data_IF_040339014495
#
_entry.id   IF_040339014495
#
_cell.length_a   1.000
_cell.length_b   1.000
_cell.length_c   1.000
_cell.angle_alpha   90.00
_cell.angle_beta   90.00
_cell.angle_gamma   90.00
#
_symmetry.space_group_name_H-M   'P 1'
#
loop_
_entity.id
_entity.type
_entity.pdbx_description
1 polymer ?
#
# COMPACT_ATOMS: atom_id res chain seq x y z
N UNK A 1 11.94 -10.31 -12.22
CA UNK A 1 12.10 -10.32 -10.68
C UNK A 1 10.16 -10.24 -10.57
N UNK A 2 10.14 -10.64 -9.25
CA UNK A 2 8.68 -11.01 -9.18
C UNK A 2 7.60 -9.91 -8.94
N UNK A 3 6.53 -9.68 -9.66
CA UNK A 3 5.61 -8.82 -8.78
C UNK A 3 4.82 -9.15 -8.13
N UNK A 4 5.20 -8.66 -6.47
CA UNK A 4 4.73 -8.95 -5.14
C UNK A 4 4.25 -7.68 -4.59
N UNK A 5 3.22 -8.11 -3.78
CA UNK A 5 3.03 -7.32 -2.39
C UNK A 5 3.18 -7.78 -1.82
N UNK A 6 4.18 -7.24 -0.77
CA UNK A 6 4.16 -8.25 0.88
C UNK A 6 3.65 -7.07 2.18
N UNK A 7 3.55 -7.63 2.73
CA UNK A 7 2.50 -6.87 4.07
C UNK A 7 3.16 -7.27 5.43
N UNK A 8 3.65 -6.40 6.45
CA UNK A 8 3.98 -7.20 7.71
C UNK A 8 2.41 -7.01 8.90
N UNK A 9 2.60 -8.37 8.85
CA UNK A 9 1.26 -8.55 9.88
C UNK A 9 1.22 -7.18 11.30
N UNK A 10 2.15 -6.95 11.84
CA UNK A 10 2.19 -6.09 12.55
C UNK A 10 2.20 -4.29 11.77
N UNK A 11 2.04 -4.01 10.45
CA UNK A 11 1.32 -3.30 9.74
C UNK A 11 0.04 -3.15 9.85
N UNK A 12 -0.88 -4.84 9.44
CA UNK A 12 -1.97 -4.77 9.45
C UNK A 12 -2.58 -4.70 10.92
N UNK A 13 -2.02 -5.13 11.76
CA UNK A 13 -2.62 -5.18 13.23
C UNK A 13 -2.85 -3.56 13.49
N UNK A 14 -1.59 -2.73 13.19
CA UNK A 14 -1.78 -0.91 13.29
C UNK A 14 -2.47 -0.24 12.89
N UNK A 15 -2.95 -0.88 11.27
CA UNK A 15 -3.61 -0.02 10.05
C UNK A 15 -5.18 -0.03 10.64
N UNK A 16 -5.97 -1.06 10.83
CA UNK A 16 -7.54 -1.05 11.27
C UNK A 16 -7.61 -1.00 12.72
N UNK A 17 -8.57 -0.53 13.03
CA UNK A 17 -9.42 -0.99 14.15
C UNK A 17 -10.50 -1.48 14.37
N UNK A 18 -11.25 -1.64 15.81
CA UNK A 18 -11.79 -3.18 15.97
C UNK A 18 -13.27 -3.47 15.09
N UNK A 19 -13.48 -2.33 14.34
CA UNK A 19 -14.74 -2.35 13.43
C UNK A 19 -14.06 -2.86 11.97
N UNK A 20 -12.89 -2.92 11.74
CA UNK A 20 -12.40 -3.05 10.18
C UNK A 20 -12.45 -2.49 9.58
N UNK A 21 -12.13 -0.83 10.25
CA UNK A 21 -11.85 0.34 9.51
C UNK A 21 -10.23 0.87 9.19
N UNK A 22 -9.70 1.38 8.11
CA UNK A 22 -8.18 1.56 7.98
C UNK A 22 -8.42 2.98 8.72
N UNK A 23 -7.53 2.91 9.37
CA UNK A 23 -7.30 4.10 10.82
C UNK A 23 -6.43 4.82 9.98
N UNK A 24 -5.21 4.45 8.92
CA UNK A 24 -4.08 5.02 8.48
C UNK A 24 -3.54 4.44 7.30
N UNK A 25 -2.45 4.66 7.24
CA UNK A 25 -2.04 3.95 5.83
C UNK A 25 -1.09 2.68 6.37
N UNK A 26 -0.82 1.86 5.19
CA UNK A 26 -0.16 0.29 5.43
C UNK A 26 1.10 0.47 4.50
N UNK A 27 1.73 -0.28 5.86
CA UNK A 27 3.46 0.37 5.35
C UNK A 27 3.52 -1.50 4.33
N UNK A 28 4.17 -1.53 2.91
CA UNK A 28 4.03 -2.46 2.22
C UNK A 28 5.49 -2.21 1.58
N UNK A 29 6.12 -3.55 1.07
CA UNK A 29 7.07 -4.02 -0.02
C UNK A 29 6.39 -4.57 -1.12
N UNK A 30 6.99 -3.30 -2.51
CA UNK A 30 6.79 -4.00 -3.48
C UNK A 30 7.69 -4.09 -4.39
N UNK A 31 7.49 -5.13 -4.82
CA UNK A 31 8.10 -5.93 -6.07
C UNK A 31 8.49 -6.04 -7.15
N UNK A 32 9.27 -5.99 -8.04
CA UNK A 32 9.26 -6.40 -9.96
C UNK A 32 8.72 -5.16 -10.71
N UNK A 33 7.77 -4.83 -11.07
CA UNK A 33 7.12 -3.91 -12.19
C UNK A 33 6.62 -2.62 -10.99
N UNK A 34 7.03 -2.04 -10.35
CA UNK A 34 6.77 -1.04 -9.36
C UNK A 34 5.58 -0.36 -10.06
N UNK A 35 5.64 0.57 -11.26
CA UNK A 35 4.82 1.53 -12.08
C UNK A 35 3.62 0.29 -12.67
N UNK A 36 3.93 -0.96 -13.06
CA UNK A 36 2.61 -1.21 -13.23
C UNK A 36 1.78 -1.88 -12.13
N UNK A 37 2.28 -2.11 -10.91
CA UNK A 37 1.76 -2.85 -9.40
C UNK A 37 0.85 -1.05 -9.23
N UNK A 38 1.74 -0.24 -9.20
CA UNK A 38 1.24 1.31 -8.98
C UNK A 38 0.04 1.78 -9.62
N UNK A 39 0.10 1.42 -10.64
CA UNK A 39 -1.42 1.37 -11.77
C UNK A 39 -2.38 0.63 -11.46
N UNK A 40 -1.91 -0.87 -11.52
CA UNK A 40 -3.30 -1.53 -10.58
C UNK A 40 -4.04 -1.13 -9.43
N UNK A 41 -2.89 -0.94 -8.15
CA UNK A 41 -3.22 -0.26 -7.22
C UNK A 41 -4.38 0.90 -7.59
N UNK A 42 -3.60 1.74 -7.87
CA UNK A 42 -4.74 3.12 -7.94
C UNK A 42 -6.03 2.80 -8.71
N UNK A 43 -6.57 1.45 -9.79
CA UNK A 43 -7.60 1.52 -10.39
C UNK A 43 -8.55 0.39 -9.14
N UNK A 44 -8.07 0.18 -8.23
CA UNK A 44 -8.47 -0.70 -7.25
C UNK A 44 -8.61 0.08 -5.69
N UNK A 45 -8.63 1.67 -5.89
CA UNK A 45 -8.65 2.50 -5.00
C UNK A 45 -7.97 2.99 -3.70
N UNK A 46 -6.47 2.56 -4.50
CA UNK A 46 -5.62 2.97 -3.30
C UNK A 46 -4.63 3.46 -4.11
N UNK A 47 -3.44 4.18 -3.24
CA UNK A 47 -2.60 5.08 -3.42
C UNK A 47 -1.58 4.13 -2.79
N UNK A 48 -0.33 4.07 -4.34
CA UNK A 48 0.96 3.56 -3.10
C UNK A 48 2.20 4.82 -2.95
N UNK A 49 2.17 5.49 -2.34
CA UNK A 49 3.62 6.58 -1.95
C UNK A 49 4.66 6.09 -1.22
N UNK A 50 6.02 6.29 -1.96
CA UNK A 50 7.05 6.09 -1.35
C UNK A 50 7.36 6.31 -0.08
N UNK A 51 7.80 5.27 1.23
CA UNK A 51 8.02 5.63 2.25
C UNK A 51 9.27 6.05 2.23
N UNK A 52 9.80 7.13 2.95
CA UNK A 52 10.65 7.90 3.28
C UNK A 52 12.02 6.97 4.49
N UNK A 53 12.34 6.06 3.49
CA UNK A 53 13.09 4.98 4.21
C UNK A 53 14.47 5.02 3.80
N UNK A 54 15.08 4.70 4.06
CA UNK A 54 16.55 4.42 3.12
C UNK A 54 16.49 3.33 2.16
N UNK A 55 15.52 2.08 2.40
CA UNK A 55 15.22 1.45 1.42
C UNK A 55 14.25 1.04 0.33
N UNK A 56 14.80 0.97 -0.70
CA UNK A 56 13.92 0.89 -2.49
C UNK A 56 12.71 -0.20 -2.00
N UNK A 57 11.85 0.37 -2.32
CA UNK A 57 10.61 -0.81 -2.85
C UNK A 57 9.65 -0.71 -2.20
N UNK A 58 9.98 -0.04 -0.42
CA UNK A 58 8.72 0.76 0.54
C UNK A 58 7.99 1.72 0.15
N UNK A 59 6.59 1.14 0.47
CA UNK A 59 5.72 2.41 -0.40
C UNK A 59 4.18 2.32 1.19
N UNK A 60 3.84 3.28 1.56
CA UNK A 60 2.78 3.65 2.30
C UNK A 60 1.36 3.61 1.36
N UNK A 61 1.22 2.79 1.74
CA UNK A 61 -0.50 2.34 1.41
C UNK A 61 -1.85 3.47 1.54
N UNK A 62 -2.87 3.77 0.80
CA UNK A 62 -3.84 4.29 1.50
C UNK A 62 -5.05 4.46 0.80
N UNK A 63 -6.48 4.18 1.13
CA UNK A 63 -7.45 4.56 0.55
C UNK A 63 -7.30 6.09 -0.62
N UNK A 64 -7.82 5.79 -2.06
CA UNK A 64 -8.09 7.27 -2.42
C UNK A 64 -9.35 7.47 -2.21
N UNK A 65 -9.62 8.99 -2.00
CA UNK A 65 -10.66 9.89 -1.94
C UNK A 65 -11.76 8.80 -2.61
N UNK A 66 -13.20 8.36 -2.79
CA UNK A 66 -13.98 7.90 -3.03
C UNK A 66 -14.65 9.44 -5.01
N UNK A 67 -14.51 9.87 -5.29
CA UNK A 67 -14.41 10.71 -6.11
C UNK A 67 -13.73 9.98 -7.26
N UNK A 68 -13.03 9.41 -7.22
CA UNK A 68 -12.08 8.94 -8.55
C UNK A 68 -12.47 7.18 -8.71
N UNK A 69 -13.42 6.64 -8.42
CA UNK A 69 -13.94 4.76 -8.63
C UNK A 69 -15.47 5.03 -9.47
#
# INVERSE_FOLDING_TARGET
MLNCLYLAKSSLDAAFDDDGRLKGKLLARITGNIAGLSTLLSRCGWKAISAETSWTGFYLLRVAPSDKI
#
